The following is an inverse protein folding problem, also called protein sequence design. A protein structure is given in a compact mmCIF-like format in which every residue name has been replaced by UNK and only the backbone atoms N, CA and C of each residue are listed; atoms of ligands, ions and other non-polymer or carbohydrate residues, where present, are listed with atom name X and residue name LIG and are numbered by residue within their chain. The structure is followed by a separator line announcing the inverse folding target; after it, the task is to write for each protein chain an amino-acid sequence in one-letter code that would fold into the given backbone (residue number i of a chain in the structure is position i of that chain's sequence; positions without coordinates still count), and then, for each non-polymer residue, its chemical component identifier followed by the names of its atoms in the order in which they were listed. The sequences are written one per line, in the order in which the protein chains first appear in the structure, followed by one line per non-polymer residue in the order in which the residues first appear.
data_IF_392892643582
#
_entry.id   IF_392892643582
#
_cell.length_a   1.000
_cell.length_b   1.000
_cell.length_c   1.000
_cell.angle_alpha   90.00
_cell.angle_beta   90.00
_cell.angle_gamma   90.00
#
_symmetry.space_group_name_H-M   'P 1'
#
loop_
_entity.id
_entity.type
_entity.pdbx_description
1 polymer ?
#
# COMPACT_ATOMS: atom_id res chain seq x y z
N UNK A 1 -40.62 32.00 30.59
CA UNK A 1 -39.45 31.26 30.00
C UNK A 1 -39.51 30.96 28.73
N UNK A 2 -38.72 31.66 27.37
CA UNK A 2 -39.59 30.75 26.19
C UNK A 2 -39.40 29.66 25.63
N UNK A 3 -40.12 29.04 25.84
CA UNK A 3 -40.60 27.21 25.68
C UNK A 3 -39.51 27.06 24.33
N UNK A 4 -38.06 26.34 24.81
CA UNK A 4 -37.50 25.92 23.50
C UNK A 4 -37.66 24.64 22.83
N UNK A 5 -38.20 25.35 21.62
CA UNK A 5 -38.85 23.89 20.84
C UNK A 5 -37.78 22.91 20.73
N UNK A 6 -39.01 21.73 20.04
CA UNK A 6 -38.06 20.45 19.71
C UNK A 6 -37.08 20.12 19.08
N UNK A 7 -35.99 19.71 19.10
CA UNK A 7 -34.95 19.77 19.03
C UNK A 7 -34.73 18.87 17.20
N UNK A 8 -34.38 19.89 16.09
CA UNK A 8 -35.02 19.22 15.03
C UNK A 8 -33.41 18.17 14.56
N UNK A 9 -33.08 17.01 13.52
CA UNK A 9 -32.24 17.07 12.44
C UNK A 9 -32.32 17.61 11.30
N UNK A 10 -31.02 18.36 11.33
CA UNK A 10 -31.23 19.34 9.81
C UNK A 10 -29.89 18.32 9.17
N UNK A 11 -30.05 18.36 7.98
CA UNK A 11 -28.45 18.14 6.84
C UNK A 11 -28.26 19.30 6.64
N UNK A 12 -26.79 19.61 7.52
CA UNK A 12 -25.93 21.05 6.95
C UNK A 12 -25.49 21.64 6.02
N UNK A 13 -25.16 20.80 4.96
CA UNK A 13 -24.99 21.08 3.60
C UNK A 13 -25.82 20.95 2.49
N UNK A 14 -27.18 21.09 3.39
CA UNK A 14 -28.32 21.58 2.07
C UNK A 14 -29.00 22.62 2.87
N UNK A 15 -29.30 23.89 2.00
CA UNK A 15 -29.82 25.20 2.85
C UNK A 15 -31.45 24.82 3.30
N UNK A 16 -31.77 23.89 2.54
CA UNK A 16 -33.29 23.47 3.23
C UNK A 16 -33.08 22.29 4.33
N UNK A 17 -31.88 22.16 4.57
CA UNK A 17 -31.46 21.32 5.81
C UNK A 17 -32.53 20.03 5.51
N UNK A 18 -32.92 19.35 4.59
CA UNK A 18 -33.29 18.52 3.56
C UNK A 18 -31.62 17.27 3.24
N UNK A 19 -32.43 15.93 4.19
CA UNK A 19 -31.03 15.07 3.33
C UNK A 19 -31.44 14.91 1.86
N UNK A 20 -30.28 15.08 1.13
CA UNK A 20 -30.36 14.64 -0.47
C UNK A 20 -29.31 13.42 -0.59
N UNK A 21 -29.53 12.01 -1.20
CA UNK A 21 -28.38 11.61 -1.23
C UNK A 21 -27.38 11.83 -2.26
N UNK A 22 -27.15 13.09 -2.96
CA UNK A 22 -26.25 13.29 -3.84
C UNK A 22 -25.65 14.38 -2.97
N UNK A 23 -25.87 15.01 -2.17
CA UNK A 23 -24.92 15.67 -1.07
C UNK A 23 -24.51 15.33 -0.12
N UNK A 24 -24.62 13.63 0.14
CA UNK A 24 -23.85 13.53 1.16
C UNK A 24 -22.86 12.41 0.42
N UNK A 25 -23.23 11.98 -0.58
CA UNK A 25 -22.21 11.53 -1.46
C UNK A 25 -21.14 12.30 -2.45
N UNK A 26 -21.33 13.74 -2.41
CA UNK A 26 -20.88 14.49 -2.13
C UNK A 26 -19.98 15.03 -1.24
N UNK A 27 -20.47 15.11 0.07
CA UNK A 27 -19.97 15.14 1.33
C UNK A 27 -18.66 13.81 1.42
N UNK A 28 -19.06 12.76 1.38
CA UNK A 28 -18.30 11.80 1.79
C UNK A 28 -17.08 11.41 0.56
N UNK A 29 -17.05 12.22 -0.69
CA UNK A 29 -16.30 12.23 -1.95
C UNK A 29 -15.13 13.09 -1.90
N UNK A 30 -15.73 14.42 -0.90
CA UNK A 30 -15.07 15.35 -0.63
C UNK A 30 -13.56 15.09 0.57
N UNK A 31 -14.39 14.02 1.60
CA UNK A 31 -13.99 13.46 2.82
C UNK A 31 -13.04 12.77 2.15
N UNK A 32 -13.29 11.97 1.09
CA UNK A 32 -12.54 10.83 0.70
C UNK A 32 -11.10 11.17 0.01
N UNK A 33 -11.34 12.81 -0.83
CA UNK A 33 -9.90 13.37 -1.18
C UNK A 33 -9.20 14.10 -0.40
N UNK A 34 -9.52 14.49 0.92
CA UNK A 34 -8.73 14.81 2.00
C UNK A 34 -7.89 14.12 2.46
N UNK A 35 -8.41 12.70 2.40
CA UNK A 35 -7.45 11.58 2.92
C UNK A 35 -6.69 11.04 1.84
N UNK A 36 -7.12 10.85 0.54
CA UNK A 36 -6.32 10.66 -0.28
C UNK A 36 -4.82 11.34 -1.00
N UNK A 37 -5.00 12.86 -0.69
CA UNK A 37 -4.23 13.78 -0.61
C UNK A 37 -2.69 13.41 0.03
N UNK A 38 -3.37 12.54 1.54
CA UNK A 38 -2.17 12.15 2.47
C UNK A 38 -1.87 10.23 1.86
N UNK A 39 -2.26 9.64 1.21
CA UNK A 39 -2.53 8.24 0.73
C UNK A 39 -1.31 8.77 -0.67
N UNK A 40 -1.50 9.45 -1.62
CA UNK A 40 -1.09 10.37 -2.75
C UNK A 40 0.31 10.79 -2.54
N UNK A 41 0.80 11.27 -1.57
CA UNK A 41 1.82 11.77 -0.87
C UNK A 41 3.72 10.03 -0.88
N UNK A 42 2.46 9.18 -0.11
CA UNK A 42 3.06 8.12 -0.20
C UNK A 42 3.16 7.17 -1.13
N UNK A 43 2.57 7.82 -2.10
CA UNK A 43 2.58 6.66 -3.38
C UNK A 43 3.63 8.00 -4.44
N UNK A 44 3.46 8.87 -4.22
CA UNK A 44 4.22 10.03 -5.50
C UNK A 44 6.08 9.38 -5.56
N UNK A 45 6.23 8.51 -5.26
CA UNK A 45 7.77 8.18 -5.85
C UNK A 45 7.74 6.52 -6.76
N UNK A 46 6.42 6.11 -6.84
CA UNK A 46 6.52 4.75 -6.99
C UNK A 46 5.78 4.29 -7.96
N UNK A 47 5.97 3.94 -9.54
CA UNK A 47 5.22 3.41 -10.36
C UNK A 47 5.07 2.19 -10.57
N UNK A 48 3.95 1.57 -9.57
CA UNK A 48 3.28 0.44 -9.53
C UNK A 48 2.54 -0.28 -10.42
N UNK A 49 2.30 0.88 -11.52
CA UNK A 49 1.77 0.43 -13.33
C UNK A 49 2.77 -0.63 -13.60
N UNK A 50 4.08 -0.26 -13.37
CA UNK A 50 5.41 -1.92 -13.73
C UNK A 50 4.98 -2.94 -13.34
N UNK A 51 4.11 -3.29 -11.93
CA UNK A 51 3.65 -4.28 -11.86
C UNK A 51 2.57 -5.09 -12.93
N UNK A 52 1.93 -4.50 -12.93
CA UNK A 52 0.62 -4.44 -13.89
C UNK A 52 1.18 -4.68 -15.89
N UNK A 53 2.14 -4.15 -16.02
CA UNK A 53 2.62 -4.44 -17.43
C UNK A 53 3.45 -5.78 -17.54
N UNK A 54 4.19 -6.04 -16.07
CA UNK A 54 4.61 -7.42 -16.68
C UNK A 54 3.48 -8.76 -16.95
N UNK A 55 4.09 -9.42 -17.38
CA UNK A 55 2.88 -10.58 -18.28
C UNK A 55 2.73 -12.12 -18.20
N UNK A 56 3.61 -12.11 -16.84
CA UNK A 56 2.96 -13.58 -16.44
C UNK A 56 1.89 -13.90 -15.00
N UNK A 57 1.45 -14.74 -14.29
CA UNK A 57 0.54 -15.11 -13.80
C UNK A 57 -0.27 -14.11 -12.93
N UNK A 58 -1.17 -13.75 -12.81
CA UNK A 58 -1.97 -12.68 -11.82
C UNK A 58 -1.45 -13.04 -10.62
N UNK A 59 -1.56 -14.36 -9.85
CA UNK A 59 -0.51 -14.68 -8.25
C UNK A 59 0.33 -13.76 -8.25
N UNK A 60 1.22 -13.41 -8.87
CA UNK A 60 2.13 -13.04 -8.87
C UNK A 60 2.07 -11.65 -8.95
N UNK A 61 1.48 -11.17 -10.08
CA UNK A 61 0.91 -9.72 -9.90
C UNK A 61 0.90 -9.09 -8.95
N UNK A 62 -0.42 -9.92 -7.86
CA UNK A 62 -0.66 -9.13 -7.20
C UNK A 62 -0.29 -9.54 -5.70
N UNK A 63 1.12 -10.25 -5.92
CA UNK A 63 1.92 -10.66 -4.51
C UNK A 63 2.80 -9.63 -4.91
N UNK A 64 3.78 -9.32 -5.90
CA UNK A 64 4.54 -8.46 -6.26
C UNK A 64 3.67 -6.72 -5.52
N UNK A 65 2.21 -6.86 -5.82
CA UNK A 65 1.54 -5.39 -5.80
C UNK A 65 1.30 -5.33 -4.42
N UNK A 66 1.03 -6.25 -3.46
CA UNK A 66 1.16 -6.49 -2.09
C UNK A 66 2.75 -6.06 -1.19
N UNK A 67 3.50 -6.39 -2.05
CA UNK A 67 5.57 -6.62 -1.51
C UNK A 67 5.49 -5.08 -1.29
N UNK A 68 4.90 -4.52 -2.80
CA UNK A 68 5.57 -2.53 -3.21
C UNK A 68 4.82 -1.91 -2.06
N UNK A 69 3.75 -2.29 -1.60
CA UNK A 69 2.83 -1.06 -0.88
C UNK A 69 3.32 -1.86 0.71
N UNK A 70 4.30 -2.54 1.05
CA UNK A 70 4.12 -2.92 2.35
C UNK A 70 3.42 -3.83 3.10
N UNK A 71 2.41 -4.37 2.07
CA UNK A 71 1.17 -4.74 2.66
C UNK A 71 1.49 -6.54 2.80
N UNK A 72 2.92 -6.92 2.73
CA UNK A 72 3.15 -8.52 3.14
C UNK A 72 3.32 -7.86 4.80
N UNK A 73 2.76 -8.97 5.74
CA UNK A 73 3.21 -9.03 7.27
C UNK A 73 4.40 -9.33 7.37
N UNK A 74 5.41 -8.83 7.42
CA UNK A 74 6.35 -8.95 7.39
C UNK A 74 6.72 -8.44 9.04
N UNK A 75 8.25 -8.70 9.52
CA UNK A 75 8.23 -8.43 11.27
C UNK A 75 8.53 -6.97 11.04
N UNK A 76 8.50 -6.40 10.12
CA UNK A 76 8.83 -4.73 10.35
C UNK A 76 7.47 -4.26 10.99
N UNK A 77 6.66 -5.08 9.51
CA UNK A 77 5.42 -4.30 9.77
C UNK A 77 4.77 -4.73 11.15
N UNK A 78 4.74 -5.88 11.58
CA UNK A 78 4.04 -6.18 12.46
C UNK A 78 4.71 -5.55 14.03
N UNK A 79 6.34 -5.11 13.44
CA UNK A 79 6.75 -4.16 14.72
C UNK A 79 6.10 -2.69 14.38
N UNK A 80 5.59 -2.12 13.86
CA UNK A 80 4.95 -1.31 12.97
C UNK A 80 3.21 -0.90 13.93
N UNK A 81 2.99 -2.25 13.73
CA UNK A 81 1.56 -2.40 14.19
C UNK A 81 1.68 -2.65 15.67
N UNK A 82 2.59 -2.86 16.47
CA UNK A 82 3.13 -3.18 17.29
C UNK A 82 2.45 -4.38 18.03
N UNK A 83 2.10 -5.82 16.52
CA UNK A 83 2.36 -6.68 17.01
C UNK A 83 3.25 -8.06 17.33
N UNK A 84 4.40 -7.40 17.14
CA UNK A 84 5.86 -7.68 17.66
C UNK A 84 7.04 -6.55 17.99
N UNK A 85 7.70 -7.32 19.07
CA UNK A 85 8.80 -6.18 19.69
C UNK A 85 9.90 -6.17 18.56
N UNK A 86 10.61 -7.64 17.98
CA UNK A 86 11.61 -7.64 17.41
C UNK A 86 11.10 -7.78 15.61
N UNK A 87 11.79 -6.58 15.08
CA UNK A 87 11.39 -6.30 13.07
C UNK A 87 12.87 -7.50 12.78
N UNK A 88 13.62 -8.43 13.29
CA UNK A 88 14.67 -8.91 12.57
C UNK A 88 13.99 -9.94 11.62
N UNK A 89 14.97 -10.27 10.85
CA UNK A 89 14.46 -11.24 9.58
C UNK A 89 14.71 -12.52 10.44
N UNK A 90 13.74 -13.62 10.26
CA UNK A 90 13.92 -14.88 10.82
C UNK A 90 14.43 -15.71 10.08
N UNK A 91 15.34 -15.62 9.30
CA UNK A 91 16.48 -16.71 8.14
C UNK A 91 17.56 -16.07 8.63
N UNK A 92 17.81 -14.96 8.36
CA UNK A 92 19.14 -14.40 8.29
C UNK A 92 19.36 -14.10 9.58
N UNK A 93 18.82 -13.43 10.34
CA UNK A 93 18.60 -12.75 12.20
C UNK A 93 19.16 -11.17 12.15
N UNK A 94 19.87 -10.99 10.92
CA UNK A 94 20.61 -9.82 10.44
C UNK A 94 20.07 -8.35 10.59
N UNK A 95 19.09 -8.41 9.68
CA UNK A 95 18.18 -7.08 9.38
C UNK A 95 17.09 -7.49 9.63
N UNK A 96 16.41 -5.74 9.51
CA UNK A 96 14.84 -5.34 10.14
C UNK A 96 14.21 -6.55 8.62
N UNK A 97 13.03 -7.16 8.82
CA UNK A 97 12.52 -8.06 7.80
C UNK A 97 11.66 -7.06 7.47
N UNK A 98 12.35 -7.05 5.95
CA UNK A 98 11.04 -5.76 5.16
C UNK A 98 10.98 -6.83 3.79
N UNK A 99 9.87 -6.05 3.26
CA UNK A 99 9.36 -6.76 1.71
C UNK A 99 10.67 -7.24 0.57
N UNK A 100 11.09 -6.21 0.49
CA UNK A 100 12.64 -6.23 -0.26
C UNK A 100 13.61 -7.29 0.02
N UNK A 101 13.78 -6.75 1.59
CA UNK A 101 14.75 -7.64 2.56
C UNK A 101 14.55 -9.04 2.03
N UNK A 102 13.67 -9.50 2.35
CA UNK A 102 13.20 -11.37 2.02
C UNK A 102 13.28 -11.64 0.77
N UNK A 103 12.77 -10.80 -0.21
CA UNK A 103 12.90 -11.06 -1.38
C UNK A 103 14.47 -10.93 -2.33
N UNK A 104 14.89 -10.28 -1.85
CA UNK A 104 16.05 -9.73 -2.89
C UNK A 104 17.11 -9.22 -1.65
N UNK A 105 17.03 -8.94 -0.91
CA UNK A 105 18.32 -8.76 -0.18
C UNK A 105 18.84 -9.79 1.13
N UNK A 106 18.38 -10.41 1.54
CA UNK A 106 18.77 -11.56 2.62
C UNK A 106 19.37 -12.66 1.53
N UNK A 107 20.24 -12.89 2.74
CA UNK A 107 21.94 -13.56 2.13
C UNK A 107 21.23 -15.07 1.80
N UNK A 108 20.02 -15.83 2.33
CA UNK A 108 19.53 -16.94 2.11
C UNK A 108 18.81 -16.54 1.05
N UNK A 109 17.89 -15.43 0.64
CA UNK A 109 17.18 -15.59 -0.82
C UNK A 109 17.93 -15.43 -2.01
N UNK A 110 19.17 -14.59 -1.61
CA UNK A 110 20.49 -14.17 -2.64
C UNK A 110 21.25 -15.66 -3.43
N UNK A 111 21.16 -16.54 -2.15
CA UNK A 111 21.61 -17.83 -2.47
C UNK A 111 20.58 -18.80 -3.57
N UNK A 112 19.07 -18.59 -3.39
CA UNK A 112 18.24 -19.26 -4.45
C UNK A 112 17.84 -18.59 -5.84
N UNK A 113 18.54 -16.99 -5.67
CA UNK A 113 18.70 -16.51 -7.11
C UNK A 113 20.02 -16.53 -7.83
N UNK A 114 21.18 -16.40 -7.03
CA UNK A 114 22.52 -17.43 -7.73
C UNK A 114 22.12 -18.74 -8.22
N UNK A 115 21.35 -19.68 -7.78
CA UNK A 115 21.51 -20.75 -8.04
C UNK A 115 20.53 -20.81 -9.39
N UNK A 116 19.12 -20.33 -9.43
CA UNK A 116 18.61 -19.86 -10.37
C UNK A 116 19.35 -18.75 -11.43
N UNK A 117 20.91 -18.61 -11.44
CA UNK A 117 21.70 -17.79 -12.36
C UNK A 117 21.03 -16.43 -12.90
N UNK A 118 20.53 -15.74 -12.00
CA UNK A 118 19.50 -14.67 -11.77
C UNK A 118 20.18 -14.03 -10.98
N UNK A 119 21.44 -13.50 -11.42
CA UNK A 119 22.41 -12.20 -10.92
C UNK A 119 21.92 -11.03 -11.14
N UNK A 120 22.19 -9.80 -9.78
CA UNK A 120 21.58 -8.63 -9.84
C UNK A 120 22.44 -7.79 -11.10
N UNK A 121 21.90 -7.94 -11.49
CA UNK A 121 22.21 -7.06 -12.74
C UNK A 121 21.87 -6.00 -12.71
N UNK A 122 23.32 -4.31 -12.42
CA UNK A 122 22.16 -3.24 -12.95
C UNK A 122 21.33 -3.46 -13.25
N UNK A 123 19.70 -3.03 -13.04
CA UNK A 123 18.65 -2.34 -14.04
C UNK A 123 19.25 -1.09 -14.42
N UNK A 124 19.48 -1.45 -15.55
CA UNK A 124 19.98 -0.34 -16.37
C UNK A 124 21.05 -0.32 -17.55
N UNK A 125 20.05 -1.16 -18.76
CA UNK A 125 20.52 -0.86 -20.13
C UNK A 125 19.63 -2.15 -20.74
N UNK A 126 18.52 -1.93 -21.62
CA UNK A 126 17.81 -2.49 -22.55
C UNK A 126 17.13 -3.60 -22.11
N UNK A 127 15.68 -3.56 -21.30
CA UNK A 127 14.86 -5.03 -21.95
C UNK A 127 15.31 -4.92 -23.38
N UNK A 128 15.59 -5.52 -24.12
CA UNK A 128 15.68 -6.19 -25.56
C UNK A 128 14.77 -7.69 -25.07
N UNK A 129 13.58 -7.63 -24.90
CA UNK A 129 12.54 -8.89 -24.66
C UNK A 129 12.15 -9.02 -26.05
N UNK A 130 13.26 -9.51 -26.89
CA UNK A 130 12.79 -10.01 -28.40
C UNK A 130 12.34 -11.44 -27.79
N UNK A 131 11.00 -11.57 -28.13
CA UNK A 131 10.36 -12.48 -29.18
C UNK A 131 9.55 -12.09 -30.06
#
# INVERSE_FOLDING_TARGET
MPELGEDITLWGREHDGKFRLCSAYRAAADWLKDESEEEDRIDAGHDWKQIWTWSGPNRIRHFLWLAFHNRLMTNSERKRMKLCTDDKCDVCKLTPETAKHIIRECPEAKKVWQQLEIVDTPLTRGLNFAC
#
